data_IF_902954622186
#
_entry.id   IF_902954622186
#
_cell.length_a   1.000
_cell.length_b   1.000
_cell.length_c   1.000
_cell.angle_alpha   90.00
_cell.angle_beta   90.00
_cell.angle_gamma   90.00
#
_symmetry.space_group_name_H-M   'P 1'
#
loop_
_entity.id
_entity.type
_entity.pdbx_description
1 polymer ?
#
# COMPACT_ATOMS: atom_id res chain seq x y z
N UNK A 1 -18.12 10.60 7.75
CA UNK A 1 -17.10 11.01 7.42
C UNK A 1 -15.98 10.28 7.09
N UNK A 2 -15.48 9.82 5.83
CA UNK A 2 -14.20 8.77 5.92
C UNK A 2 -13.11 9.98 6.45
N UNK A 3 -12.36 9.97 6.98
CA UNK A 3 -11.25 10.48 7.61
C UNK A 3 -10.04 10.49 6.19
N UNK A 4 -9.71 10.86 5.18
CA UNK A 4 -8.90 11.09 4.88
C UNK A 4 -7.27 11.62 5.12
N UNK A 5 -6.09 9.87 5.65
CA UNK A 5 -4.56 10.77 6.19
C UNK A 5 -3.68 10.20 4.81
N UNK A 6 -2.96 11.76 4.55
CA UNK A 6 -2.27 11.70 3.37
C UNK A 6 -0.89 10.93 4.46
N UNK A 7 -0.12 10.35 3.93
CA UNK A 7 0.80 9.46 4.31
C UNK A 7 2.37 9.97 3.40
N UNK A 8 2.99 10.55 4.15
CA UNK A 8 4.66 10.58 3.37
C UNK A 8 5.17 9.73 3.66
N UNK A 9 6.24 9.36 2.74
CA UNK A 9 7.70 8.30 3.07
C UNK A 9 8.06 8.30 4.42
N UNK A 10 8.30 7.26 5.31
CA UNK A 10 8.58 7.31 6.60
C UNK A 10 7.21 7.30 7.25
N UNK A 11 6.18 7.41 7.09
CA UNK A 11 4.94 7.37 8.14
C UNK A 11 4.43 6.37 7.88
N UNK A 12 3.44 5.67 9.04
CA UNK A 12 2.79 4.91 9.00
C UNK A 12 1.46 5.10 9.81
N UNK A 13 0.48 4.33 9.73
CA UNK A 13 -1.38 4.30 9.56
C UNK A 13 -1.68 2.91 10.05
N UNK A 14 -2.75 2.94 11.20
CA UNK A 14 -3.78 2.11 10.87
C UNK A 14 -5.06 2.18 10.47
N UNK A 15 -5.25 1.66 9.57
CA UNK A 15 -6.46 1.78 8.45
C UNK A 15 -7.47 0.60 8.69
N UNK A 16 -8.32 1.76 9.34
CA UNK A 16 -9.67 0.54 10.29
C UNK A 16 -10.88 0.60 8.93
N UNK A 17 -11.84 -0.97 9.00
CA UNK A 17 -12.92 -0.71 8.06
C UNK A 17 -13.82 0.25 7.58
N UNK A 18 -13.58 0.32 6.01
CA UNK A 18 -14.17 1.58 5.66
C UNK A 18 -13.13 3.31 5.87
N UNK A 19 -12.21 2.48 6.30
CA UNK A 19 -10.99 4.62 6.22
C UNK A 19 -10.05 3.69 5.04
N UNK A 20 -9.90 5.07 4.71
CA UNK A 20 -8.82 4.93 3.32
C UNK A 20 -7.18 5.51 3.87
N UNK A 21 -6.01 5.70 3.58
CA UNK A 21 -4.69 6.44 3.46
C UNK A 21 -4.13 6.54 1.74
N UNK A 22 -3.81 7.87 1.76
CA UNK A 22 -3.32 7.85 0.21
C UNK A 22 -1.81 7.92 0.60
N UNK A 23 -0.61 7.14 -0.57
CA UNK A 23 0.15 7.06 -0.32
C UNK A 23 1.40 7.42 -1.46
N UNK A 24 1.85 8.50 -1.52
CA UNK A 24 2.88 8.84 -2.70
C UNK A 24 4.26 7.99 -2.76
N UNK A 25 4.41 6.72 -2.30
CA UNK A 25 5.84 6.65 -2.55
C UNK A 25 5.29 5.23 -2.67
N UNK A 26 6.52 4.11 -2.61
CA UNK A 26 5.73 2.48 -2.39
C UNK A 26 5.81 2.42 -0.68
N UNK A 27 4.81 1.38 -0.48
CA UNK A 27 4.26 1.44 0.72
C UNK A 27 4.32 -0.32 1.10
N UNK A 28 4.46 -0.32 2.27
CA UNK A 28 3.73 -2.36 2.98
C UNK A 28 2.48 -1.71 3.74
N UNK A 29 2.02 -2.92 3.54
CA UNK A 29 0.30 -3.56 4.44
C UNK A 29 0.68 -4.27 5.13
N UNK A 30 0.35 -4.24 6.30
CA UNK A 30 0.43 -5.80 7.27
C UNK A 30 -0.50 -5.71 7.64
N UNK A 31 -1.52 -6.84 7.73
CA UNK A 31 -2.64 -7.35 8.33
C UNK A 31 -2.26 -7.52 10.05
N UNK A 32 -2.51 -6.41 11.09
CA UNK A 32 -2.33 -6.68 12.17
C UNK A 32 -3.64 -7.09 12.94
N UNK A 33 -4.64 -7.75 13.10
CA UNK A 33 -5.70 -8.38 13.59
C UNK A 33 -5.54 -9.75 13.39
N UNK A 34 -6.96 -10.42 13.98
CA UNK A 34 -6.88 -12.03 13.66
C UNK A 34 -7.49 -12.71 12.77
N UNK A 35 -7.90 -11.53 11.92
CA UNK A 35 -8.95 -12.03 10.96
C UNK A 35 -8.43 -11.31 9.57
N UNK A 36 -9.00 -11.81 8.50
CA UNK A 36 -8.39 -11.31 7.08
C UNK A 36 -9.02 -10.12 7.17
N UNK A 37 -8.20 -9.39 6.36
CA UNK A 37 -8.44 -8.04 5.77
C UNK A 37 -8.84 -7.83 4.45
N UNK A 38 -9.77 -7.14 3.63
CA UNK A 38 -9.75 -7.07 2.45
C UNK A 38 -9.29 -5.67 1.88
N UNK A 39 -8.03 -5.62 1.19
CA UNK A 39 -7.12 -4.77 0.83
C UNK A 39 -8.12 -4.19 -0.48
N UNK A 40 -8.06 -3.46 -0.81
CA UNK A 40 -8.52 -2.09 -1.74
C UNK A 40 -7.03 -1.99 -2.68
N UNK A 41 -6.31 -1.46 -3.95
CA UNK A 41 -5.49 -0.30 -3.61
C UNK A 41 -6.14 -0.09 -5.02
N UNK A 42 -6.00 1.81 -4.84
CA UNK A 42 -6.66 2.80 -6.65
C UNK A 42 -6.36 3.52 -6.64
N UNK A 43 -5.76 3.74 -8.24
CA UNK A 43 -4.69 4.66 -8.58
C UNK A 43 -5.98 5.36 -10.04
N UNK A 44 -5.73 6.69 -9.93
CA UNK A 44 -6.47 7.59 -10.28
C UNK A 44 -7.95 6.72 -9.92
N UNK A 45 -8.98 6.53 -11.01
CA UNK A 45 -10.08 6.00 -11.09
C UNK A 45 -10.49 4.69 -11.06
N UNK A 46 -9.44 3.53 -10.85
CA UNK A 46 -9.60 2.18 -10.93
C UNK A 46 -8.85 1.70 -10.02
N UNK A 47 -9.35 0.61 -9.76
CA UNK A 47 -8.88 -0.41 -8.21
C UNK A 47 -7.97 -1.16 -9.23
N UNK A 48 -6.76 -1.20 -8.90
CA UNK A 48 -5.35 -2.11 -9.29
C UNK A 48 -4.82 -3.32 -8.61
N UNK A 49 -5.02 -3.21 -7.03
CA UNK A 49 -5.00 -4.34 -6.32
C UNK A 49 -6.27 -4.69 -5.69
N UNK A 50 -7.01 -5.95 -5.63
CA UNK A 50 -8.04 -6.49 -5.00
C UNK A 50 -7.65 -8.08 -4.14
N UNK A 51 -7.62 -7.60 -3.16
CA UNK A 51 -6.84 -9.44 -2.14
C UNK A 51 -7.49 -8.98 -0.71
N UNK A 52 -7.75 -10.73 -0.27
CA UNK A 52 -7.77 -10.33 0.86
C UNK A 52 -5.99 -10.75 1.93
N UNK A 53 -5.85 -9.92 2.76
CA UNK A 53 -4.93 -10.20 3.29
C UNK A 53 -4.73 -11.27 4.76
N UNK A 54 -4.09 -11.88 4.83
CA UNK A 54 -4.18 -12.95 6.39
C UNK A 54 -3.81 -12.30 7.14
N UNK A 55 -4.44 -12.75 8.67
CA UNK A 55 -4.05 -12.33 9.73
C UNK A 55 -2.05 -12.49 10.02
N UNK A 56 -1.32 -11.17 10.43
CA UNK A 56 -0.24 -11.55 10.24
C UNK A 56 0.71 -11.39 8.78
N UNK A 57 -0.32 -11.38 8.07
CA UNK A 57 0.49 -11.24 6.62
C UNK A 57 0.88 -9.61 6.38
N UNK A 58 2.13 -9.85 5.93
CA UNK A 58 2.95 -8.79 5.06
C UNK A 58 3.14 -8.41 4.00
N UNK A 59 2.73 -7.25 3.15
CA UNK A 59 2.55 -7.22 1.70
C UNK A 59 3.30 -6.07 1.20
N UNK A 60 4.34 -5.95 0.17
CA UNK A 60 5.13 -5.25 -0.18
C UNK A 60 4.35 -4.57 -1.73
N UNK A 61 4.44 -3.10 -1.79
CA UNK A 61 4.12 -3.06 -2.63
C UNK A 61 4.96 -1.72 -3.71
N UNK A 62 5.39 -1.74 -5.13
CA UNK A 62 6.04 -1.01 -5.56
C UNK A 62 5.50 0.35 -6.64
N UNK A 63 4.86 1.46 -5.72
CA UNK A 63 3.96 2.81 -6.79
C UNK A 63 4.59 2.74 -8.04
N UNK A 64 5.90 2.93 -8.23
CA UNK A 64 5.64 2.76 -9.53
C UNK A 64 5.70 1.91 -10.76
N UNK A 65 6.02 0.65 -9.91
CA UNK A 65 5.92 -0.87 -10.96
C UNK A 65 4.15 -0.50 -11.02
N UNK A 66 3.12 -0.32 -10.29
CA UNK A 66 1.92 -0.18 -10.21
C UNK A 66 1.59 0.48 -11.54
N UNK A 67 1.92 1.48 -11.35
CA UNK A 67 1.59 3.06 -12.21
C UNK A 67 1.53 2.39 -13.48
N UNK A 68 3.23 1.88 -13.86
CA UNK A 68 3.92 1.20 -15.00
C UNK A 68 2.55 0.25 -15.56
N UNK A 69 2.41 -1.04 -14.98
CA UNK A 69 1.05 -1.77 -15.28
C UNK A 69 0.23 -1.18 -15.35
N UNK A 70 -0.15 -0.84 -14.55
CA UNK A 70 -1.80 0.36 -14.48
C UNK A 70 -1.42 0.87 -16.11
N UNK A 71 -0.47 1.71 -16.41
CA UNK A 71 -0.42 2.21 -18.01
C UNK A 71 -0.81 1.62 -18.94
N UNK A 72 0.39 0.30 -18.89
CA UNK A 72 0.50 -0.46 -19.38
C UNK A 72 -0.88 -1.60 -20.06
N UNK A 73 -1.70 -1.80 -18.96
CA UNK A 73 -2.69 -3.09 -18.90
C UNK A 73 -4.13 -2.34 -19.38
N UNK A 74 -4.35 -0.53 -18.66
CA UNK A 74 -5.28 -0.33 -18.70
C UNK A 74 -5.69 0.95 -19.21
N UNK A 75 -4.37 1.26 -20.21
CA UNK A 75 -4.61 2.28 -21.42
C UNK A 75 -4.88 3.79 -20.54
N UNK A 76 -4.65 3.66 -19.60
CA UNK A 76 -5.41 5.06 -18.28
C UNK A 76 -3.79 6.03 -18.52
N UNK A 77 -4.55 7.20 -18.82
CA UNK A 77 -3.48 8.80 -18.58
C UNK A 77 -3.41 8.48 -16.99
N UNK A 78 -2.82 7.83 -16.43
CA UNK A 78 -2.43 7.91 -15.00
C UNK A 78 -1.00 8.58 -15.17
N UNK A 79 -1.13 9.87 -14.05
CA UNK A 79 0.08 10.41 -14.03
C UNK A 79 1.46 9.38 -13.38
N UNK A 80 2.40 9.91 -14.03
CA UNK A 80 4.02 9.50 -13.48
C UNK A 80 4.06 9.82 -12.10
N UNK A 81 3.56 10.67 -11.26
CA UNK A 81 3.42 11.52 -10.34
C UNK A 81 1.53 11.09 -9.13
N UNK A 82 1.20 9.76 -9.67
CA UNK A 82 0.36 9.43 -9.17
C UNK A 82 0.26 8.69 -7.74
N UNK A 83 -0.67 8.68 -6.55
CA UNK A 83 -0.96 8.54 -5.33
C UNK A 83 -1.78 7.32 -5.27
N UNK A 84 -1.11 6.42 -4.41
CA UNK A 84 -2.24 5.40 -4.13
C UNK A 84 -3.36 5.58 -3.08
N UNK A 85 -3.96 5.21 -3.46
CA UNK A 85 -5.56 4.95 -1.99
C UNK A 85 -5.26 3.58 -1.68
N UNK A 86 -4.97 3.50 -0.80
CA UNK A 86 -4.96 2.19 0.23
C UNK A 86 -6.75 2.28 0.96
N UNK A 87 -7.37 1.47 0.89
CA UNK A 87 -8.42 1.36 1.37
C UNK A 87 -8.86 -0.33 2.11
N UNK A 88 -9.59 -0.50 2.93
CA UNK A 88 -9.77 -1.59 3.71
C UNK A 88 -11.07 -1.28 3.84
N UNK A 89 -11.52 -2.18 3.30
CA UNK A 89 -13.17 -2.65 2.66
C UNK A 89 -13.57 -3.81 3.45
N UNK A 90 -12.45 -4.48 4.43
CA UNK A 90 -12.94 -5.49 5.23
C UNK A 90 -13.97 -4.98 6.34
N UNK A 91 -14.90 -6.29 6.77
CA UNK A 91 -15.98 -5.70 7.95
C UNK A 91 -15.06 -5.09 9.18
N UNK A 92 -14.27 -6.29 9.80
CA UNK A 92 -13.75 -5.82 11.36
C UNK A 92 -12.11 -5.97 11.31
N UNK A 93 -11.27 -6.36 10.32
CA UNK A 93 -10.06 -6.25 10.79
C UNK A 93 -9.31 -5.03 9.98
N UNK A 94 -8.21 -3.92 11.26
CA UNK A 94 -7.27 -3.55 10.73
C UNK A 94 -6.21 -3.81 9.99
N UNK A 95 -5.65 -2.57 9.50
CA UNK A 95 -4.16 -2.74 8.53
C UNK A 95 -3.47 -1.90 8.57
N UNK A 96 -2.10 -1.93 9.35
CA UNK A 96 -0.94 -1.41 9.12
C UNK A 96 -0.64 -0.64 7.91
N UNK A 97 -0.58 0.59 7.49
CA UNK A 97 -0.10 0.76 6.48
C UNK A 97 1.12 1.83 6.59
N UNK A 98 2.31 0.92 5.85
CA UNK A 98 3.75 2.28 6.02
C UNK A 98 3.97 2.66 4.78
N UNK A 99 4.22 3.72 4.55
CA UNK A 99 5.01 4.68 3.80
C UNK A 99 6.68 4.78 3.37
N UNK A 100 6.97 3.95 2.43
CA UNK A 100 8.24 3.80 2.38
C UNK A 100 9.18 4.57 1.15
N UNK A 101 10.05 5.32 1.33
CA UNK A 101 11.10 5.60 0.67
C UNK A 101 12.46 4.80 0.33
N UNK A 102 11.90 3.84 -0.92
CA UNK A 102 13.01 3.22 -1.85
C UNK A 102 14.06 4.12 -1.97
N UNK A 103 15.28 4.26 -1.26
CA UNK A 103 16.81 4.59 -1.87
C UNK A 103 16.79 4.27 -2.84
N UNK A 104 16.99 5.13 -3.99
CA UNK A 104 17.64 4.64 -5.69
C UNK A 104 19.19 3.79 -5.51
N UNK A 105 19.69 4.13 -4.65
CA UNK A 105 21.58 3.29 -4.04
C UNK A 105 20.81 2.53 -2.94
N UNK A 106 20.79 1.18 -2.58
CA UNK A 106 20.51 0.17 -1.56
C UNK A 106 21.70 0.36 -1.29
N UNK A 107 22.06 0.71 0.52
CA UNK A 107 23.51 0.98 1.03
C UNK A 107 23.39 -0.67 1.74
N UNK A 108 24.56 -1.12 1.19
CA UNK A 108 25.10 -2.33 0.79
C UNK A 108 25.28 -2.75 1.87
N UNK A 109 24.60 -2.22 3.41
CA UNK A 109 25.35 -3.14 4.65
C UNK A 109 24.10 -3.28 5.48
N UNK A 110 23.25 -3.43 5.14
CA UNK A 110 21.77 -4.01 6.32
C UNK A 110 20.26 -3.67 5.12
N UNK A 111 20.63 -4.70 4.47
CA UNK A 111 19.12 -5.45 3.75
C UNK A 111 18.27 -5.82 4.44
N UNK A 112 17.59 -5.37 5.29
CA UNK A 112 16.18 -5.52 6.34
C UNK A 112 16.09 -6.71 6.03
N UNK A 113 15.66 -7.32 4.91
CA UNK A 113 15.11 -8.14 4.40
C UNK A 113 15.88 -10.02 4.46
N UNK A 114 17.47 -9.27 4.63
CA UNK A 114 17.86 -10.88 4.93
C UNK A 114 18.19 -11.28 6.58
N UNK A 115 17.59 -10.32 7.57
CA UNK A 115 17.28 -11.15 9.42
C UNK A 115 16.84 -11.90 9.37
N UNK A 116 15.94 -12.04 8.32
CA UNK A 116 14.91 -13.50 8.38
C UNK A 116 14.95 -14.38 8.18
N UNK A 117 16.00 -15.31 8.59
CA UNK A 117 16.28 -16.43 8.52
C UNK A 117 16.56 -17.35 9.68
#
# INVERSE_FOLDING_TARGET
MAKTKSLSAGEKAVVTPGNFVTCNSNFMIENIDGTPADLKVVLGERVFIAQMIDPGQTLAYSLPATIASARFRGGENISRNEVAMIINLGPDANMEVSCVKIRRNPLREKDPLRALK
#
